data_IF_821375435971
#
_entry.id   IF_821375435971
#
_cell.length_a   1.000
_cell.length_b   1.000
_cell.length_c   1.000
_cell.angle_alpha   90.00
_cell.angle_beta   90.00
_cell.angle_gamma   90.00
#
_symmetry.space_group_name_H-M   'P 1'
#
loop_
_entity.id
_entity.type
_entity.pdbx_description
1 polymer ?
#
# COMPACT_ATOMS: atom_id res chain seq x y z
N UNK A 1 -12.76 -39.88 8.49
CA UNK A 1 -12.13 -38.41 9.42
C UNK A 1 -12.40 -36.91 8.88
N UNK A 2 -12.86 -35.81 9.63
CA UNK A 2 -12.96 -34.77 9.07
C UNK A 2 -11.26 -34.42 8.65
N UNK A 3 -11.32 -33.70 7.41
CA UNK A 3 -10.21 -33.34 6.49
C UNK A 3 -9.65 -31.77 7.27
N UNK A 4 -8.35 -31.91 7.26
CA UNK A 4 -7.73 -30.87 8.62
C UNK A 4 -8.26 -29.55 7.69
N UNK A 5 -8.76 -29.29 6.44
CA UNK A 5 -9.38 -28.36 5.92
C UNK A 5 -10.56 -27.91 6.43
N UNK A 6 -11.41 -29.40 6.44
CA UNK A 6 -12.83 -28.52 7.69
C UNK A 6 -12.43 -28.49 9.30
N UNK A 7 -11.41 -28.43 9.81
CA UNK A 7 -11.23 -28.39 10.82
C UNK A 7 -11.06 -26.68 11.07
N UNK A 8 -10.55 -26.07 9.83
CA UNK A 8 -10.29 -24.62 10.21
C UNK A 8 -11.03 -23.68 9.16
N UNK A 9 -12.62 -22.91 10.02
CA UNK A 9 -13.35 -22.15 9.65
C UNK A 9 -13.19 -21.03 8.95
N UNK A 10 -13.60 -20.24 7.73
CA UNK A 10 -13.35 -19.45 7.24
C UNK A 10 -13.62 -18.27 8.46
N UNK A 11 -14.04 -18.73 9.36
CA UNK A 11 -13.73 -17.44 10.44
C UNK A 11 -12.77 -16.92 10.97
N UNK A 12 -11.90 -18.83 11.47
CA UNK A 12 -10.68 -18.81 11.91
C UNK A 12 -9.63 -17.87 11.20
N UNK A 13 -9.79 -18.46 9.58
CA UNK A 13 -9.12 -18.06 8.75
C UNK A 13 -8.89 -16.31 8.49
N UNK A 14 -10.19 -15.75 8.82
CA UNK A 14 -10.30 -14.35 8.92
C UNK A 14 -9.86 -13.79 9.85
N UNK A 15 -9.99 -14.20 11.51
CA UNK A 15 -9.35 -13.79 12.86
C UNK A 15 -8.09 -13.73 12.68
N UNK A 16 -7.54 -14.76 11.95
CA UNK A 16 -5.84 -15.34 12.14
C UNK A 16 -5.66 -13.69 11.09
N UNK A 17 -6.15 -13.62 10.08
CA UNK A 17 -5.33 -12.54 9.04
C UNK A 17 -5.86 -11.13 9.25
N UNK A 18 -6.52 -11.22 9.91
CA UNK A 18 -6.85 -9.44 11.04
C UNK A 18 -5.83 -9.24 11.77
N UNK A 19 -5.53 -10.22 12.90
CA UNK A 19 -4.69 -10.86 13.88
C UNK A 19 -2.90 -10.55 13.72
N UNK A 20 -2.94 -11.45 12.41
CA UNK A 20 -1.46 -11.68 12.13
C UNK A 20 -0.89 -10.41 12.18
N UNK A 21 0.60 -10.19 13.05
CA UNK A 21 1.46 -9.41 13.37
C UNK A 21 3.05 -9.38 12.17
N UNK A 22 2.43 -8.99 11.03
CA UNK A 22 4.05 -9.20 10.47
C UNK A 22 5.39 -9.05 11.18
N UNK A 23 6.24 -10.02 11.59
CA UNK A 23 7.31 -9.48 12.43
C UNK A 23 8.36 -8.35 11.76
N UNK A 24 8.10 -8.01 10.08
CA UNK A 24 9.15 -7.39 9.47
C UNK A 24 9.04 -6.10 9.84
N UNK A 25 9.61 -5.19 10.32
CA UNK A 25 9.07 -3.63 9.95
C UNK A 25 9.56 -2.70 8.51
N UNK A 26 8.85 -2.18 8.24
CA UNK A 26 8.80 -1.98 6.88
C UNK A 26 9.20 -0.48 7.24
N UNK A 27 9.77 0.35 6.65
CA UNK A 27 10.30 1.58 6.46
C UNK A 27 9.13 2.59 5.72
N UNK A 28 8.40 2.04 4.90
CA UNK A 28 7.58 2.73 4.53
C UNK A 28 6.32 2.61 4.89
N UNK A 29 6.11 2.35 6.04
CA UNK A 29 5.13 2.22 7.02
C UNK A 29 5.25 3.33 8.11
N UNK A 30 6.60 3.75 8.24
CA UNK A 30 6.66 4.80 9.30
C UNK A 30 6.38 6.28 8.49
N UNK A 31 6.99 6.27 6.88
CA UNK A 31 6.35 7.44 6.43
C UNK A 31 5.24 7.37 5.20
N UNK A 32 4.71 6.20 5.11
CA UNK A 32 3.22 6.32 4.22
C UNK A 32 2.08 5.31 5.53
N UNK A 33 1.92 5.95 6.66
CA UNK A 33 0.69 4.93 7.54
C UNK A 33 -0.27 4.36 6.50
N UNK A 34 -0.72 3.39 6.60
CA UNK A 34 -1.65 2.55 6.19
C UNK A 34 -3.03 3.31 7.48
N UNK A 35 -4.12 3.81 5.58
CA UNK A 35 -5.82 4.15 6.49
C UNK A 35 -6.53 3.10 6.27
N UNK A 36 -7.25 2.71 7.04
CA UNK A 36 -8.27 2.17 6.63
C UNK A 36 -9.90 3.17 6.33
N UNK A 37 -9.99 2.57 5.11
CA UNK A 37 -11.22 2.80 4.29
C UNK A 37 -12.53 2.18 3.92
N UNK A 38 -13.54 2.40 3.78
CA UNK A 38 -14.74 1.70 3.33
C UNK A 38 -15.12 1.64 1.74
N UNK A 39 -14.49 3.02 1.37
CA UNK A 39 -14.97 3.45 -0.29
C UNK A 39 -13.83 2.89 -0.95
N UNK A 40 -14.42 2.44 -2.05
CA UNK A 40 -13.70 1.72 -3.42
C UNK A 40 -12.47 2.44 -3.72
N UNK A 41 -12.66 3.95 -3.70
CA UNK A 41 -11.87 4.79 -4.10
C UNK A 41 -11.28 5.87 -2.76
N UNK A 42 -10.28 5.90 -3.11
CA UNK A 42 -9.25 7.04 -2.70
C UNK A 42 -9.29 8.22 -3.23
N UNK A 43 -9.94 9.31 -2.21
CA UNK A 43 -9.79 10.66 -2.42
C UNK A 43 -8.39 11.50 -1.87
N UNK A 44 -7.83 12.29 -2.18
CA UNK A 44 -6.93 12.95 -1.66
C UNK A 44 -7.15 14.57 -2.32
N UNK A 45 -6.42 15.26 -1.91
CA UNK A 45 -5.95 16.90 -1.92
C UNK A 45 -4.93 16.93 -2.24
N UNK A 46 -4.44 17.92 -3.10
CA UNK A 46 -2.93 18.30 -3.70
C UNK A 46 -2.98 19.75 -4.27
N UNK A 47 -1.90 20.67 -4.19
CA UNK A 47 -2.01 21.58 -4.25
C UNK A 47 -2.12 21.92 -5.72
N UNK A 48 -2.47 22.46 -6.65
CA UNK A 48 -2.84 23.25 -8.40
C UNK A 48 -1.17 23.01 -8.85
N UNK A 49 -0.94 22.42 -9.34
CA UNK A 49 0.64 22.46 -10.17
C UNK A 49 0.92 24.18 -10.66
N UNK A 50 2.21 23.67 -10.16
CA UNK A 50 3.08 25.20 -9.94
C UNK A 50 3.12 26.55 -8.87
N UNK A 51 2.30 26.00 -7.84
CA UNK A 51 1.47 26.36 -7.00
C UNK A 51 2.49 26.61 -5.33
N UNK A 52 3.25 25.20 -5.25
CA UNK A 52 3.76 24.94 -4.23
C UNK A 52 4.91 25.99 -3.78
N UNK A 53 5.62 26.66 -5.04
CA UNK A 53 7.03 27.09 -4.65
C UNK A 53 6.12 28.51 -4.08
N UNK A 54 7.46 28.82 -2.73
CA UNK A 54 6.81 30.28 -2.80
C UNK A 54 7.01 31.96 -3.45
N UNK A 55 6.27 32.28 -3.57
CA UNK A 55 6.10 33.36 -4.83
C UNK A 55 7.01 34.05 -3.51
N UNK A 56 7.87 35.32 -4.41
CA UNK A 56 8.49 36.35 -3.50
C UNK A 56 7.78 37.54 -3.36
N UNK A 57 7.67 38.03 -2.24
CA UNK A 57 7.21 39.34 -2.01
C UNK A 57 7.82 40.57 -2.79
N UNK A 58 7.09 41.04 -2.98
CA UNK A 58 7.47 42.47 -3.73
C UNK A 58 7.91 43.30 -3.19
N UNK A 59 9.14 44.07 -3.13
CA UNK A 59 9.15 45.13 -2.61
C UNK A 59 8.42 46.44 -3.04
N UNK A 60 7.64 47.18 -2.19
CA UNK A 60 6.74 48.67 -2.62
C UNK A 60 8.19 49.39 -1.63
N UNK A 61 7.66 50.84 -2.26
CA UNK A 61 8.08 52.04 -2.03
C UNK A 61 6.96 52.14 -0.67
N UNK A 62 7.71 53.41 0.34
CA UNK A 62 6.58 54.40 0.98
C UNK A 62 5.47 54.45 0.26
N UNK A 63 4.26 54.56 1.27
CA UNK A 63 2.45 55.08 0.67
C UNK A 63 2.33 54.21 -0.18
N UNK A 64 2.85 53.04 -0.92
CA UNK A 64 1.91 52.42 -2.01
C UNK A 64 1.47 51.65 -1.19
N UNK A 65 -0.07 50.71 -2.14
CA UNK A 65 -0.59 50.02 -1.83
C UNK A 65 -0.10 48.70 -2.21
N UNK A 66 -0.15 47.90 -1.01
CA UNK A 66 0.25 46.48 -1.48
C UNK A 66 -0.41 45.51 -2.68
N UNK A 67 0.35 44.43 -3.23
CA UNK A 67 -0.05 43.95 -4.36
C UNK A 67 -0.93 42.64 -3.41
N UNK A 68 -1.83 42.00 -3.94
CA UNK A 68 -3.16 41.26 -3.42
C UNK A 68 -2.26 39.98 -3.79
N UNK A 69 -1.74 38.96 -2.88
CA UNK A 69 -1.41 37.39 -2.99
C UNK A 69 -2.08 36.89 -3.48
N UNK A 70 -1.65 35.98 -4.37
CA UNK A 70 -2.62 35.09 -5.01
C UNK A 70 -2.32 33.63 -3.54
N UNK A 71 -3.72 32.85 -3.63
CA UNK A 71 -3.65 31.88 -2.45
C UNK A 71 -3.97 30.58 -3.52
N UNK A 72 -2.98 29.29 -3.14
CA UNK A 72 -2.65 28.25 -4.24
C UNK A 72 -3.89 27.50 -4.25
N UNK A 73 -4.70 27.30 -5.31
CA UNK A 73 -5.73 26.64 -5.59
C UNK A 73 -5.51 24.74 -4.92
N UNK A 74 -6.70 24.26 -4.73
CA UNK A 74 -6.85 22.27 -4.53
C UNK A 74 -7.34 22.02 -5.81
N UNK A 75 -6.90 20.61 -6.35
CA UNK A 75 -7.14 19.89 -7.02
C UNK A 75 -7.62 18.53 -6.01
N UNK A 76 -8.79 18.25 -5.99
CA UNK A 76 -9.50 16.67 -5.59
C UNK A 76 -8.85 15.92 -6.67
N UNK A 77 -8.35 14.86 -6.34
CA UNK A 77 -7.77 13.30 -6.91
C UNK A 77 -8.55 12.61 -6.81
N UNK A 78 -9.19 11.22 -7.69
CA UNK A 78 -10.12 10.08 -6.62
C UNK A 78 -8.68 9.21 -7.93
N UNK A 79 -8.82 7.89 -6.93
CA UNK A 79 -7.98 6.69 -7.44
C UNK A 79 -8.61 5.58 -6.86
N UNK A 80 -9.27 4.81 -7.76
CA UNK A 80 -9.70 3.55 -7.52
C UNK A 80 -8.37 2.37 -6.55
N UNK A 81 -9.16 2.08 -5.82
CA UNK A 81 -8.15 0.98 -4.97
C UNK A 81 -7.83 -0.29 -5.67
N UNK A 82 -6.59 -0.70 -5.64
CA UNK A 82 -6.07 -2.05 -6.61
C UNK A 82 -6.32 -3.63 -5.52
N UNK A 83 -6.59 -3.96 -5.75
CA UNK A 83 -7.04 -5.58 -5.33
C UNK A 83 -6.11 -6.34 -5.34
N UNK A 84 -5.31 -6.73 -4.34
CA UNK A 84 -4.02 -7.62 -4.35
C UNK A 84 -4.57 -9.06 -3.91
N UNK A 85 -3.80 -9.67 -4.84
CA UNK A 85 -4.64 -11.18 -4.35
C UNK A 85 -3.51 -12.20 -4.42
N UNK A 86 -3.42 -12.78 -3.42
CA UNK A 86 -2.35 -14.33 -3.70
C UNK A 86 -3.38 -15.72 -3.28
N UNK A 87 -2.93 -16.65 -4.08
CA UNK A 87 -3.35 -17.81 -3.14
C UNK A 87 -2.48 -19.00 -3.22
N UNK A 88 -2.48 -20.25 -2.33
CA UNK A 88 -1.66 -21.18 -2.06
C UNK A 88 -2.65 -22.25 -2.46
N UNK A 89 -2.45 -23.34 -3.19
CA UNK A 89 -2.72 -24.22 -3.17
C UNK A 89 -2.36 -25.55 -2.45
N UNK A 90 -2.93 -25.31 -1.44
CA UNK A 90 -2.64 -26.31 -0.01
C UNK A 90 -3.12 -27.97 -0.04
N UNK A 91 -4.37 -28.33 -1.08
CA UNK A 91 -4.65 -29.39 -1.23
C UNK A 91 -4.18 -31.08 -1.79
N UNK A 92 -3.26 -30.43 -2.38
CA UNK A 92 -2.13 -31.58 -2.70
C UNK A 92 -0.87 -32.20 -1.45
N UNK A 93 -0.46 -30.76 -1.22
CA UNK A 93 1.10 -31.04 -0.50
C UNK A 93 -0.05 -31.59 0.84
N UNK A 94 -0.72 -30.74 1.70
CA UNK A 94 -1.90 -31.80 2.60
C UNK A 94 -1.69 -33.14 2.54
N UNK A 95 -2.49 -33.70 1.50
CA UNK A 95 -2.85 -34.96 1.22
C UNK A 95 -1.23 -35.83 1.34
N UNK A 96 0.03 -35.13 0.42
CA UNK A 96 1.02 -35.97 1.03
C UNK A 96 1.60 -35.67 2.21
N UNK A 97 1.53 -34.91 2.98
CA UNK A 97 1.98 -35.12 4.35
C UNK A 97 0.86 -36.01 5.40
N UNK A 98 -0.18 -35.92 5.22
CA UNK A 98 -1.62 -37.51 6.03
C UNK A 98 -0.64 -38.22 5.16
N UNK A 99 -0.82 -38.61 4.21
CA UNK A 99 -0.10 -39.88 3.37
C UNK A 99 0.83 -40.45 4.83
N UNK A 100 1.96 -39.11 4.99
CA UNK A 100 3.04 -39.71 5.49
C UNK A 100 2.91 -40.07 6.99
N UNK A 101 1.50 -39.76 7.91
CA UNK A 101 1.90 -39.69 8.83
C UNK A 101 1.96 -38.91 9.72
N UNK A 102 1.73 -37.33 9.16
CA UNK A 102 2.03 -36.40 10.21
C UNK A 102 1.11 -35.94 11.41
N UNK A 103 1.12 -35.73 12.72
CA UNK A 103 0.11 -34.97 13.29
C UNK A 103 -1.04 -34.38 13.20
N UNK A 104 -2.48 -34.71 13.07
CA UNK A 104 -2.95 -33.55 12.74
C UNK A 104 -2.56 -31.82 12.89
N UNK A 105 -2.23 -31.93 14.47
CA UNK A 105 -1.57 -30.53 14.84
C UNK A 105 -0.74 -30.05 14.30
N UNK A 106 0.39 -30.71 14.10
CA UNK A 106 1.38 -29.74 12.73
C UNK A 106 0.68 -29.64 11.57
N UNK A 107 -0.21 -30.09 11.16
CA UNK A 107 -0.89 -29.72 9.24
C UNK A 107 -1.53 -28.38 9.78
N UNK A 108 -2.40 -28.25 11.22
CA UNK A 108 -3.03 -27.37 11.37
C UNK A 108 -1.83 -25.98 11.49
N UNK A 109 -0.63 -26.14 12.04
CA UNK A 109 0.56 -25.22 12.39
C UNK A 109 0.69 -24.86 10.89
N UNK A 110 0.79 -25.86 10.28
CA UNK A 110 1.41 -25.03 8.72
C UNK A 110 0.47 -24.76 7.53
N UNK A 111 -0.75 -24.43 7.64
CA UNK A 111 -2.04 -24.10 7.16
C UNK A 111 -1.94 -22.62 7.67
N UNK A 112 -1.47 -22.01 9.16
CA UNK A 112 -1.34 -21.09 9.65
C UNK A 112 -0.15 -20.32 9.13
N UNK A 113 1.21 -20.91 8.82
CA UNK A 113 2.26 -20.47 8.55
C UNK A 113 2.20 -20.17 7.09
N UNK A 114 1.12 -21.30 6.33
CA UNK A 114 1.12 -20.48 4.78
C UNK A 114 0.19 -19.25 4.72
N UNK A 115 -0.72 -19.24 6.17
CA UNK A 115 -1.69 -17.92 5.94
C UNK A 115 -0.62 -16.78 6.01
N UNK A 116 0.53 -17.31 6.95
CA UNK A 116 1.34 -15.86 7.68
C UNK A 116 2.06 -15.81 6.51
N UNK A 117 2.82 -16.43 5.48
CA UNK A 117 3.56 -16.16 4.33
C UNK A 117 2.73 -15.22 2.80
N UNK A 118 1.61 -15.57 2.93
CA UNK A 118 0.40 -14.70 2.47
C UNK A 118 0.55 -13.42 2.42
N UNK A 119 0.04 -13.01 4.10
CA UNK A 119 -0.18 -11.64 4.65
C UNK A 119 1.30 -11.04 4.21
N UNK A 120 2.54 -11.85 4.59
CA UNK A 120 3.56 -11.31 4.40
C UNK A 120 4.21 -10.49 2.72
N UNK A 121 3.53 -11.60 1.85
CA UNK A 121 3.45 -11.14 0.63
C UNK A 121 2.67 -9.95 0.15
N UNK A 122 1.64 -10.10 0.60
CA UNK A 122 0.51 -8.50 0.46
C UNK A 122 1.30 -7.24 0.66
N UNK A 123 1.85 -7.59 1.79
CA UNK A 123 2.58 -6.62 3.14
C UNK A 123 3.86 -5.93 2.10
N UNK A 124 4.66 -6.82 1.48
CA UNK A 124 5.71 -6.95 0.83
C UNK A 124 5.42 -5.96 -0.26
N UNK A 125 4.45 -6.22 -1.11
CA UNK A 125 4.27 -6.19 -2.54
C UNK A 125 3.37 -4.46 -1.97
N UNK A 126 2.77 -4.18 -0.90
CA UNK A 126 2.61 -2.43 -0.80
C UNK A 126 4.04 -1.89 -0.05
N UNK A 127 4.56 -2.69 0.08
CA UNK A 127 6.61 -1.95 0.76
C UNK A 127 6.77 -1.13 -0.63
N UNK A 128 7.32 -2.38 -1.72
CA UNK A 128 7.57 -2.05 -3.13
C UNK A 128 6.34 -0.84 -3.42
N UNK A 129 5.45 -0.59 -3.52
CA UNK A 129 4.95 0.34 -3.94
C UNK A 129 5.23 1.72 -3.30
N UNK A 130 4.83 1.54 -1.78
CA UNK A 130 5.80 2.94 -1.26
C UNK A 130 6.82 3.34 -1.12
N UNK A 131 7.77 2.15 -2.00
CA UNK A 131 9.16 2.78 -2.06
C UNK A 131 9.50 3.52 -3.52
N UNK A 132 8.57 2.79 -4.62
CA UNK A 132 8.43 3.74 -6.16
C UNK A 132 7.69 4.67 -5.95
N UNK A 133 7.00 5.12 -5.37
CA UNK A 133 6.56 6.36 -4.75
C UNK A 133 7.25 7.05 -4.42
N UNK A 134 8.33 6.57 -3.54
CA UNK A 134 8.70 7.82 -2.78
C UNK A 134 10.48 8.03 -3.65
N UNK A 135 10.38 7.00 -4.40
CA UNK A 135 12.16 7.13 -5.13
C UNK A 135 11.59 8.13 -6.38
N UNK A 136 10.45 8.05 -6.99
CA UNK A 136 10.20 8.53 -8.61
C UNK A 136 8.97 9.70 -8.68
N UNK A 137 8.17 9.81 -7.21
CA UNK A 137 6.86 10.48 -7.53
C UNK A 137 6.07 9.57 -8.41
N UNK A 138 6.12 8.38 -8.32
CA UNK A 138 5.02 7.48 -9.17
C UNK A 138 5.03 6.24 -8.93
N UNK A 139 3.61 5.73 -9.00
CA UNK A 139 2.95 4.02 -8.94
C UNK A 139 2.78 3.92 -10.56
N UNK A 140 3.74 2.17 -10.90
CA UNK A 140 3.29 2.09 -12.02
C UNK A 140 3.04 0.50 -11.71
N UNK A 141 2.10 -0.44 -12.27
CA UNK A 141 1.75 -1.52 -12.29
C UNK A 141 1.01 -1.78 -13.39
N UNK A 142 1.97 -2.73 -14.10
CA UNK A 142 2.14 -3.62 -15.48
C UNK A 142 2.10 -5.32 -14.94
N UNK A 143 1.07 -6.14 -14.63
CA UNK A 143 0.97 -7.12 -14.10
C UNK A 143 -0.50 -7.81 -14.03
N UNK A 144 -0.58 -9.07 -14.84
CA UNK A 144 -1.65 -9.59 -14.86
C UNK A 144 -2.67 -8.98 -16.09
N UNK A 145 -2.37 -7.97 -16.97
CA UNK A 145 -3.53 -7.41 -17.45
C UNK A 145 -3.76 -6.02 -16.95
N UNK A 146 -3.54 -5.96 -16.32
CA UNK A 146 -3.60 -4.79 -15.44
C UNK A 146 -1.87 -3.19 -15.74
N UNK A 147 -2.66 -2.50 -16.20
CA UNK A 147 -1.90 -1.32 -16.75
C UNK A 147 -2.82 -0.19 -15.78
N UNK A 148 -1.95 0.19 -14.57
CA UNK A 148 -2.01 1.44 -13.88
C UNK A 148 -0.94 2.08 -13.54
N UNK A 149 -1.22 3.41 -13.33
CA UNK A 149 -0.30 4.40 -13.27
C UNK A 149 -0.77 5.44 -12.79
N UNK A 150 -0.27 6.31 -11.34
CA UNK A 150 -0.54 7.38 -10.58
C UNK A 150 0.86 8.01 -10.49
N UNK A 151 0.65 9.10 -11.30
CA UNK A 151 2.00 10.64 -11.19
C UNK A 151 1.83 11.34 -9.44
N UNK A 152 2.03 11.30 -8.84
CA UNK A 152 1.82 12.37 -7.83
C UNK A 152 2.43 13.47 -7.78
N UNK A 153 2.88 13.70 -8.93
CA UNK A 153 3.30 15.08 -9.03
C UNK A 153 4.84 15.66 -8.25
N UNK A 154 5.13 15.26 -7.83
CA UNK A 154 6.01 15.65 -6.61
C UNK A 154 7.05 16.42 -7.42
N UNK A 155 7.43 17.67 -6.86
CA UNK A 155 8.59 18.58 -7.16
C UNK A 155 9.95 18.23 -7.19
N UNK A 156 10.14 17.63 -8.27
CA UNK A 156 11.82 17.36 -8.47
C UNK A 156 12.20 18.41 -7.91
N UNK A 157 13.12 18.51 -6.58
CA UNK A 157 14.41 19.69 -6.50
C UNK A 157 15.62 19.54 -7.49
N UNK A 158 15.15 20.62 -8.64
CA UNK A 158 16.40 20.84 -9.50
C UNK A 158 17.59 21.02 -8.21
N UNK A 159 18.13 20.56 -8.04
CA UNK A 159 19.65 20.56 -7.75
C UNK A 159 20.20 22.02 -8.23
N UNK A 160 20.30 22.82 -7.32
CA UNK A 160 21.06 24.66 -7.95
C UNK A 160 22.24 24.20 -8.39
N UNK A 161 23.05 24.05 -9.95
CA UNK A 161 23.91 23.95 -10.16
C UNK A 161 24.52 24.79 -9.51
N UNK A 162 25.90 24.75 -8.89
CA UNK A 162 26.76 25.86 -8.45
C UNK A 162 27.88 25.71 -9.19
#
# INVERSE_FOLDING_TARGET
MPSVLTMITDKDRLDFSQNYSIARNYVGDRLFPDIKTENLEAEYERLSEGMDLPTAAMVHAFDTEAAIGVRPGFEKVSVEKLLIKEKINQSERLRQLLNHGVRESNLIDYVYDDMGRLSDSVKTRTEIAKMEVMSTGKMTINENGLNFAIDFKVNKFKALKG
#
